data_IF_083622255522
#
_entry.id   IF_083622255522
#
_cell.length_a   1.000
_cell.length_b   1.000
_cell.length_c   1.000
_cell.angle_alpha   90.00
_cell.angle_beta   90.00
_cell.angle_gamma   90.00
#
_symmetry.space_group_name_H-M   'P 1'
#
loop_
_entity.id
_entity.type
_entity.pdbx_description
1 polymer ?
#
# COMPACT_ATOMS: atom_id res chain seq x y z
N UNK A 1 -33.47 1.32 19.56
CA UNK A 1 -32.34 2.57 19.93
C UNK A 1 -31.69 2.79 18.61
N UNK A 2 -32.23 4.23 17.76
CA UNK A 2 -31.67 4.51 16.89
C UNK A 2 -30.48 5.22 16.91
N UNK A 3 -29.46 4.95 16.02
CA UNK A 3 -28.33 5.31 16.42
C UNK A 3 -28.15 6.57 15.58
N UNK A 4 -28.32 7.99 16.53
CA UNK A 4 -28.94 9.33 15.64
C UNK A 4 -27.31 9.69 15.21
N UNK A 5 -26.11 9.68 15.85
CA UNK A 5 -24.58 10.55 15.65
C UNK A 5 -24.44 9.96 13.78
N UNK A 6 -24.03 11.25 13.60
CA UNK A 6 -23.83 11.09 12.03
C UNK A 6 -22.46 10.45 11.90
N UNK A 7 -22.37 9.34 11.09
CA UNK A 7 -21.46 8.77 10.91
C UNK A 7 -20.77 8.62 9.82
N UNK A 8 -18.77 8.44 9.48
CA UNK A 8 -18.13 8.71 8.36
C UNK A 8 -18.27 7.14 7.58
N UNK A 9 -18.94 7.39 6.61
CA UNK A 9 -19.28 6.14 6.00
C UNK A 9 -18.28 5.31 5.35
N UNK A 10 -17.05 5.91 4.70
CA UNK A 10 -15.91 5.90 3.84
C UNK A 10 -14.52 5.66 4.58
N UNK A 11 -13.52 5.03 3.96
CA UNK A 11 -12.12 5.59 4.69
C UNK A 11 -11.93 6.63 3.08
N UNK A 12 -11.00 7.67 3.86
CA UNK A 12 -9.79 7.95 4.63
C UNK A 12 -9.44 9.32 4.37
N UNK A 13 -10.33 9.95 5.24
CA UNK A 13 -10.69 11.78 5.60
C UNK A 13 -9.42 12.28 5.01
N UNK A 14 -8.12 11.76 5.54
CA UNK A 14 -7.32 12.32 5.07
C UNK A 14 -6.07 11.33 4.09
N UNK A 15 -6.03 11.73 2.79
CA UNK A 15 -5.34 10.69 2.13
C UNK A 15 -3.72 12.12 1.32
N UNK A 16 -2.98 11.46 1.30
CA UNK A 16 -1.31 11.98 0.79
C UNK A 16 -1.18 10.92 -0.39
N UNK A 17 -1.34 11.69 -1.54
CA UNK A 17 0.02 10.32 -2.40
C UNK A 17 0.97 11.72 -3.84
N UNK A 18 1.93 10.89 -3.20
CA UNK A 18 3.45 11.61 -4.32
C UNK A 18 3.87 10.44 -4.64
N UNK A 19 3.72 10.42 -6.09
CA UNK A 19 4.28 9.44 -7.04
C UNK A 19 5.18 10.53 -7.84
N UNK A 20 6.44 9.88 -8.21
CA UNK A 20 7.80 10.17 -8.86
C UNK A 20 8.25 9.34 -9.85
N UNK A 21 8.36 9.96 -10.90
CA UNK A 21 8.67 8.67 -12.43
C UNK A 21 9.99 9.44 -12.92
N UNK A 22 10.91 8.40 -13.47
CA UNK A 22 11.32 8.70 -13.94
C UNK A 22 12.01 7.41 -14.98
N UNK A 23 11.51 8.43 -16.16
CA UNK A 23 11.97 6.80 -17.61
C UNK A 23 12.56 7.83 -18.65
N UNK A 24 13.34 7.08 -19.24
CA UNK A 24 14.61 7.24 -20.35
C UNK A 24 14.64 6.23 -20.90
N UNK A 25 15.05 6.05 -22.16
CA UNK A 25 15.23 5.62 -23.29
C UNK A 25 16.27 5.88 -24.18
N UNK A 26 17.33 5.20 -24.53
CA UNK A 26 18.57 5.85 -25.67
C UNK A 26 18.54 4.46 -26.47
N UNK A 27 19.32 5.05 -27.89
CA UNK A 27 19.92 4.18 -28.80
C UNK A 27 21.20 4.27 -28.49
N UNK A 28 21.82 3.07 -28.42
CA UNK A 28 22.97 2.67 -28.06
C UNK A 28 23.47 3.12 -29.33
N UNK A 29 22.92 2.65 -30.58
CA UNK A 29 23.34 2.32 -31.99
C UNK A 29 22.25 1.41 -33.03
N UNK A 30 22.52 0.98 -34.25
CA UNK A 30 21.30 0.54 -34.92
C UNK A 30 21.02 -0.65 -34.31
N UNK A 31 21.72 -1.55 -33.87
CA UNK A 31 21.68 -2.95 -33.56
C UNK A 31 20.78 -2.81 -31.98
N UNK A 32 21.47 -2.03 -30.70
CA UNK A 32 21.05 -1.84 -29.50
C UNK A 32 19.92 -0.48 -28.64
N UNK A 33 19.26 -0.95 -28.07
CA UNK A 33 18.20 0.33 -27.82
C UNK A 33 18.06 -0.40 -26.22
N UNK A 34 18.13 0.81 -25.36
CA UNK A 34 18.07 0.48 -24.18
C UNK A 34 16.95 1.82 -23.39
N UNK A 35 15.83 0.72 -22.23
CA UNK A 35 14.96 1.89 -21.65
C UNK A 35 14.69 1.42 -20.58
N UNK A 36 14.84 2.14 -19.32
CA UNK A 36 14.56 2.13 -17.96
C UNK A 36 13.50 3.25 -17.42
N UNK A 37 12.79 2.69 -16.78
CA UNK A 37 12.18 3.49 -15.94
C UNK A 37 12.09 3.46 -14.07
N UNK A 38 11.63 4.28 -13.49
CA UNK A 38 12.10 4.25 -11.95
C UNK A 38 10.91 4.76 -11.62
N UNK A 39 9.68 4.20 -10.46
CA UNK A 39 8.68 4.70 -10.06
C UNK A 39 9.12 4.78 -8.13
N UNK A 40 8.51 5.61 -7.42
CA UNK A 40 8.25 5.97 -6.11
C UNK A 40 7.34 6.70 -6.05
N UNK A 41 6.03 5.64 -5.18
CA UNK A 41 4.95 5.90 -4.81
C UNK A 41 5.35 6.61 -3.34
N UNK A 42 4.75 7.78 -2.87
CA UNK A 42 4.56 7.87 -1.22
C UNK A 42 3.40 7.81 -1.22
N UNK A 43 2.65 6.81 -0.29
CA UNK A 43 1.12 7.17 0.20
C UNK A 43 0.56 6.86 1.57
N UNK A 44 0.12 8.05 2.24
CA UNK A 44 -0.16 8.17 3.16
C UNK A 44 -1.64 8.33 3.50
N UNK A 45 -2.65 7.67 4.32
CA UNK A 45 -3.72 8.16 5.03
C UNK A 45 -4.43 7.64 6.16
N UNK A 46 -5.46 7.85 6.71
CA UNK A 46 -6.00 7.42 8.25
C UNK A 46 -6.89 6.08 7.02
N UNK A 47 -6.42 5.42 7.32
CA UNK A 47 -7.53 3.88 7.32
C UNK A 47 -8.07 3.70 8.69
N UNK A 48 -9.17 3.12 8.49
CA UNK A 48 -10.30 2.87 9.43
C UNK A 48 -11.55 2.16 8.89
N UNK A 49 -12.17 1.17 9.60
CA UNK A 49 -13.63 0.66 9.25
C UNK A 49 -14.39 1.35 9.23
N UNK A 50 -15.87 1.46 8.94
CA UNK A 50 -17.20 1.81 9.16
C UNK A 50 -17.95 2.75 10.26
N UNK A 51 -18.11 3.56 10.49
CA UNK A 51 -19.40 4.06 11.47
C UNK A 51 -18.48 4.42 12.46
N UNK A 52 -17.43 5.76 12.25
CA UNK A 52 -16.56 7.10 12.55
C UNK A 52 -17.35 7.72 13.40
N UNK A 53 -16.93 8.18 14.16
CA UNK A 53 -17.66 10.04 14.53
C UNK A 53 -16.52 10.88 15.08
N UNK A 54 -17.35 12.57 14.79
CA UNK A 54 -16.35 13.30 14.71
C UNK A 54 -15.73 13.64 14.00
N UNK A 55 -14.43 15.22 14.19
CA UNK A 55 -13.45 15.59 13.18
C UNK A 55 -12.23 14.56 12.91
N UNK A 56 -11.86 13.87 11.98
CA UNK A 56 -10.88 13.02 11.81
C UNK A 56 -9.50 13.28 12.07
N UNK A 57 -8.38 12.89 12.68
CA UNK A 57 -8.28 11.45 13.79
C UNK A 57 -9.55 11.87 14.62
N UNK A 58 -9.68 12.50 15.19
CA UNK A 58 -10.85 12.37 16.42
C UNK A 58 -9.98 12.55 18.29
N UNK A 59 -10.48 11.64 18.61
CA UNK A 59 -9.91 11.04 20.05
C UNK A 59 -9.65 9.37 19.85
N UNK A 60 -8.58 9.18 20.87
CA UNK A 60 -7.68 7.79 21.04
C UNK A 60 -9.21 6.80 21.49
N UNK A 61 -10.63 6.90 21.59
CA UNK A 61 -11.52 5.67 21.18
C UNK A 61 -12.17 5.73 19.95
N UNK A 62 -11.34 6.40 18.96
CA UNK A 62 -11.86 6.02 17.55
C UNK A 62 -10.95 5.50 17.25
N UNK A 63 -10.82 4.49 15.71
CA UNK A 63 -10.24 3.58 15.13
C UNK A 63 -9.57 3.81 14.09
N UNK A 64 -9.32 5.20 13.90
CA UNK A 64 -8.05 5.66 12.79
C UNK A 64 -6.50 5.04 13.14
N UNK A 65 -6.33 5.00 12.21
CA UNK A 65 -4.72 3.88 11.70
C UNK A 65 -4.18 4.71 10.52
N UNK A 66 -3.32 5.26 11.03
CA UNK A 66 -2.12 6.02 9.95
C UNK A 66 -1.63 4.66 8.94
N UNK A 67 -1.74 5.00 7.95
CA UNK A 67 -1.22 3.76 7.11
C UNK A 67 -0.57 4.60 5.96
N UNK A 68 0.99 4.35 6.03
CA UNK A 68 2.19 4.53 4.93
C UNK A 68 2.03 3.65 4.14
N UNK A 69 1.89 3.40 2.54
CA UNK A 69 1.81 2.37 1.74
C UNK A 69 3.36 2.85 0.42
N UNK A 70 4.80 3.32 1.08
CA UNK A 70 5.44 3.04 0.29
C UNK A 70 5.72 2.25 -1.13
N UNK A 71 5.80 2.98 -2.24
CA UNK A 71 6.11 1.56 -3.16
C UNK A 71 6.97 1.89 -3.80
N UNK A 72 8.27 1.24 -4.84
CA UNK A 72 8.85 1.23 -5.66
C UNK A 72 8.86 0.35 -6.73
N UNK A 73 8.97 0.69 -7.74
CA UNK A 73 8.83 -0.18 -8.98
C UNK A 73 9.99 0.49 -10.12
N UNK A 74 10.91 -0.73 -10.50
CA UNK A 74 11.89 -0.09 -11.19
C UNK A 74 11.48 -1.39 -12.80
N UNK A 75 11.74 -0.92 -13.79
CA UNK A 75 11.42 -1.47 -15.28
C UNK A 75 13.16 -1.20 -16.02
N UNK A 76 13.08 -2.01 -16.78
CA UNK A 76 14.41 -2.08 -17.52
C UNK A 76 14.08 -3.21 -18.85
N UNK A 77 14.21 -2.40 -20.08
CA UNK A 77 14.33 -3.03 -21.09
C UNK A 77 15.62 -2.66 -22.35
N UNK A 78 16.29 -4.10 -22.82
CA UNK A 78 17.14 -4.11 -23.58
C UNK A 78 16.60 -4.91 -24.45
N UNK A 79 16.70 -4.34 -25.73
CA UNK A 79 16.06 -5.10 -27.11
C UNK A 79 17.36 -5.00 -28.15
N UNK A 80 17.75 -5.41 -29.04
CA UNK A 80 18.91 -5.86 -29.49
C UNK A 80 18.96 -6.61 -30.52
N UNK A 81 19.70 -6.46 -31.57
CA UNK A 81 19.33 -7.43 -33.11
C UNK A 81 20.64 -8.28 -33.29
N UNK A 82 20.70 -9.58 -32.78
CA UNK A 82 21.82 -10.25 -33.57
C UNK A 82 21.77 -10.34 -35.01
N UNK A 83 20.95 -10.76 -35.88
CA UNK A 83 20.86 -10.82 -37.28
C UNK A 83 19.48 -9.88 -37.54
N UNK A 84 19.46 -9.59 -39.28
CA UNK A 84 18.56 -8.68 -39.68
C UNK A 84 17.07 -9.56 -39.20
N UNK A 85 17.08 -10.99 -39.18
CA UNK A 85 16.38 -11.80 -38.92
C UNK A 85 15.91 -12.28 -37.67
N UNK A 86 17.06 -12.22 -36.85
CA UNK A 86 16.76 -12.65 -35.59
C UNK A 86 16.85 -11.53 -33.89
N UNK A 87 15.93 -11.44 -33.76
CA UNK A 87 15.77 -9.73 -32.43
C UNK A 87 15.57 -10.71 -31.42
N UNK A 88 16.30 -9.94 -29.97
CA UNK A 88 16.50 -10.26 -29.16
C UNK A 88 15.77 -9.35 -28.29
N UNK A 89 14.94 -9.56 -26.68
CA UNK A 89 14.88 -8.69 -25.91
C UNK A 89 15.02 -9.10 -24.26
N UNK A 90 15.68 -8.47 -23.53
CA UNK A 90 15.56 -8.53 -22.34
C UNK A 90 14.90 -8.27 -21.40
N UNK A 91 14.07 -8.56 -20.35
CA UNK A 91 13.64 -7.08 -19.71
C UNK A 91 13.69 -7.75 -18.21
N UNK A 92 13.99 -6.90 -17.43
CA UNK A 92 13.84 -6.20 -15.79
C UNK A 92 12.71 -6.08 -15.23
N UNK A 93 11.49 -6.47 -14.06
CA UNK A 93 10.98 -5.65 -13.54
C UNK A 93 11.62 -5.74 -11.95
N UNK A 94 11.23 -5.29 -11.21
CA UNK A 94 11.43 -4.95 -9.82
C UNK A 94 10.24 -4.57 -8.68
N UNK A 95 9.70 -4.78 -8.25
CA UNK A 95 8.74 -4.30 -7.31
C UNK A 95 8.41 -4.62 -6.39
N UNK A 96 8.58 -3.65 -4.99
CA UNK A 96 8.26 -3.54 -3.89
C UNK A 96 7.78 -2.66 -2.96
N UNK A 97 6.37 -3.40 -2.50
CA UNK A 97 5.64 -2.28 -1.41
C UNK A 97 5.47 -3.11 -0.08
N UNK A 98 5.76 -1.79 0.61
CA UNK A 98 5.06 -1.52 2.42
C UNK A 98 3.90 -1.30 2.54
N UNK A 99 3.36 -2.22 3.50
CA UNK A 99 2.06 -1.52 4.06
C UNK A 99 2.33 -1.21 5.45
N UNK A 100 2.36 -0.19 5.53
CA UNK A 100 3.10 0.05 7.73
C UNK A 100 1.26 0.47 8.04
N UNK A 101 0.93 0.10 8.96
CA UNK A 101 -0.48 -0.16 9.78
C UNK A 101 -0.93 0.56 10.88
N UNK A 102 -1.04 1.36 11.72
CA UNK A 102 -0.70 1.18 13.16
C UNK A 102 -1.47 2.45 13.27
N UNK A 103 -2.43 2.48 14.98
CA UNK A 103 -2.82 3.44 15.51
C UNK A 103 -2.53 4.76 15.29
N UNK A 104 -3.23 5.89 14.95
CA UNK A 104 -3.02 7.38 15.35
C UNK A 104 -2.60 7.62 17.01
N UNK A 105 -2.89 6.65 17.42
CA UNK A 105 -2.66 7.41 18.98
C UNK A 105 -1.39 6.39 19.16
N UNK A 106 -0.43 5.42 18.40
CA UNK A 106 0.74 4.43 19.08
C UNK A 106 1.52 5.37 19.95
N UNK A 107 2.20 5.17 20.72
CA UNK A 107 3.20 5.58 21.45
C UNK A 107 2.59 6.75 22.14
N UNK A 108 1.68 6.97 22.69
CA UNK A 108 1.12 8.47 23.18
C UNK A 108 1.34 8.15 24.39
N UNK A 109 1.35 7.28 25.44
CA UNK A 109 1.16 7.00 26.89
C UNK A 109 -0.22 6.96 27.02
N UNK A 110 -1.10 6.10 26.38
CA UNK A 110 -3.00 6.22 26.78
C UNK A 110 -2.92 5.81 27.51
N UNK A 111 -2.36 4.60 27.80
CA UNK A 111 -2.77 3.83 29.30
C UNK A 111 -2.45 4.77 30.48
N UNK A 112 -1.77 5.59 30.78
CA UNK A 112 -1.45 6.12 31.87
C UNK A 112 -1.83 7.16 31.96
N UNK A 113 -2.22 7.91 30.89
CA UNK A 113 -3.32 9.50 30.84
C UNK A 113 -4.63 9.19 31.52
N UNK A 114 -5.35 7.39 31.24
CA UNK A 114 -6.62 7.11 31.54
C UNK A 114 -6.32 6.30 32.87
N UNK A 115 -5.56 6.46 33.34
CA UNK A 115 -5.30 5.96 34.87
C UNK A 115 -5.07 4.25 34.62
N UNK A 116 -4.38 3.43 33.77
CA UNK A 116 -4.33 2.41 33.58
C UNK A 116 -2.24 1.99 34.56
N UNK A 117 -2.65 1.48 35.27
CA UNK A 117 -1.22 1.06 36.05
C UNK A 117 -0.64 -0.06 35.29
N UNK A 118 0.88 -0.11 35.17
CA UNK A 118 1.28 -1.42 34.76
C UNK A 118 1.38 -1.69 33.64
N UNK A 119 0.86 -1.14 32.53
CA UNK A 119 0.54 -1.41 31.09
C UNK A 119 1.63 -0.91 30.31
N UNK A 120 2.33 -1.05 29.38
CA UNK A 120 3.06 -0.31 28.44
C UNK A 120 2.31 1.06 27.91
N UNK A 121 2.87 1.81 27.57
CA UNK A 121 1.97 3.07 26.65
C UNK A 121 1.78 3.36 25.48
N UNK A 122 1.96 1.93 25.34
CA UNK A 122 1.84 1.71 23.14
C UNK A 122 0.42 2.30 22.68
N UNK A 123 -0.90 1.95 23.66
CA UNK A 123 -2.24 1.57 22.46
C UNK A 123 -2.75 2.20 23.36
N UNK A 124 -3.96 3.18 23.23
CA UNK A 124 -5.42 3.52 23.59
C UNK A 124 -5.62 1.95 23.53
N UNK A 125 -6.87 1.09 24.97
CA UNK A 125 -7.08 -0.08 24.96
C UNK A 125 -8.40 -0.31 23.74
N UNK A 126 -8.19 -1.47 23.32
CA UNK A 126 -9.04 -1.93 22.75
C UNK A 126 -10.82 -2.22 23.34
N UNK A 127 -11.33 -1.71 23.16
CA UNK A 127 -12.57 -1.82 24.22
C UNK A 127 -13.62 -2.32 23.31
N UNK A 128 -13.94 -3.31 23.43
CA UNK A 128 -14.97 -4.43 22.43
C UNK A 128 -16.27 -4.58 22.93
N UNK A 129 -17.21 -3.95 22.06
CA UNK A 129 -19.12 -4.25 22.80
C UNK A 129 -19.69 -4.99 21.54
N UNK A 130 -19.82 -6.25 22.22
CA UNK A 130 -21.07 -7.46 21.82
C UNK A 130 -22.30 -7.24 21.90
N UNK A 131 -23.30 -8.40 21.53
CA UNK A 131 -24.84 -8.43 22.12
C UNK A 131 -25.33 -7.28 20.78
N UNK A 132 -26.70 -7.62 21.15
CA UNK A 132 -27.44 -6.42 20.13
C UNK A 132 -27.27 -5.39 20.76
N UNK A 133 -28.09 -4.20 19.69
CA UNK A 133 -27.68 -2.83 19.47
C UNK A 133 -28.11 -2.36 20.95
N UNK A 134 -29.38 -2.61 21.07
CA UNK A 134 -29.99 -2.20 22.70
C UNK A 134 -29.28 -2.43 23.97
N UNK A 135 -27.73 -4.01 24.29
CA UNK A 135 -27.38 -3.64 24.67
C UNK A 135 -25.74 -3.48 24.71
N UNK A 136 -25.95 -2.04 23.70
CA UNK A 136 -24.09 -1.77 23.48
C UNK A 136 -23.87 -2.41 22.22
N UNK A 137 -23.95 -3.32 21.40
CA UNK A 137 -23.75 -3.81 20.21
C UNK A 137 -23.66 -2.46 19.28
N UNK A 138 -22.71 -2.55 18.83
CA UNK A 138 -22.34 -1.70 17.72
C UNK A 138 -21.97 -0.23 18.56
N UNK A 139 -21.75 -0.08 19.41
CA UNK A 139 -20.49 1.06 19.99
C UNK A 139 -19.40 0.81 19.26
N UNK A 140 -19.33 2.34 19.26
CA UNK A 140 -18.16 2.72 18.15
C UNK A 140 -18.05 1.68 16.50
N UNK A 141 -17.17 2.26 15.68
CA UNK A 141 -17.13 1.81 14.73
C UNK A 141 -16.75 0.13 14.12
N UNK A 142 -17.25 -0.77 13.87
CA UNK A 142 -17.64 -1.89 14.21
C UNK A 142 -17.39 -2.66 15.81
N UNK A 143 -18.23 -2.14 16.36
CA UNK A 143 -18.09 -2.55 17.57
C UNK A 143 -16.91 -2.12 18.64
N UNK A 144 -16.29 -1.81 18.21
CA UNK A 144 -15.11 -1.20 19.29
C UNK A 144 -14.66 0.28 19.60
N UNK A 145 -13.98 0.58 20.27
CA UNK A 145 -13.63 1.65 21.08
C UNK A 145 -11.71 1.26 20.86
N UNK A 146 -11.33 2.42 20.18
CA UNK A 146 -9.84 2.57 20.14
C UNK A 146 -9.27 1.33 19.01
N UNK A 147 -8.35 1.97 18.72
CA UNK A 147 -6.81 0.85 17.50
C UNK A 147 -5.66 0.48 18.18
N UNK A 148 -6.15 -1.01 18.51
CA UNK A 148 -4.50 -1.62 18.75
C UNK A 148 -3.86 -2.04 17.50
N UNK A 149 -3.91 -1.53 16.21
CA UNK A 149 -3.01 -2.22 15.09
C UNK A 149 -1.56 -1.23 15.37
N UNK A 150 -0.58 -2.36 15.20
CA UNK A 150 0.15 -1.99 14.83
C UNK A 150 1.55 -3.44 14.36
N UNK A 151 1.47 -2.69 12.47
CA UNK A 151 1.95 -3.54 11.81
C UNK A 151 2.61 -3.44 10.60
N UNK A 152 3.70 -3.68 10.19
CA UNK A 152 4.26 -3.87 8.98
C UNK A 152 4.22 -4.59 8.04
N UNK A 153 3.78 -4.49 7.13
CA UNK A 153 4.17 -5.97 6.07
C UNK A 153 4.48 -5.69 4.64
N UNK A 154 5.62 -6.43 3.73
CA UNK A 154 5.84 -5.76 2.63
C UNK A 154 6.00 -7.04 1.50
N UNK A 155 5.62 -6.85 0.76
CA UNK A 155 5.50 -7.34 -0.50
C UNK A 155 6.26 -6.95 -1.67
N UNK A 156 6.61 -8.34 -2.58
CA UNK A 156 7.70 -7.89 -3.52
C UNK A 156 7.86 -8.89 -4.50
N UNK A 157 8.49 -8.40 -5.89
CA UNK A 157 8.69 -9.55 -6.88
C UNK A 157 9.78 -9.22 -7.62
N UNK A 158 10.41 -9.56 -8.32
CA UNK A 158 11.71 -9.56 -9.37
C UNK A 158 11.35 -10.48 -10.53
N UNK A 159 11.02 -10.04 -11.47
CA UNK A 159 10.70 -11.21 -12.55
C UNK A 159 12.32 -10.52 -13.84
N UNK A 160 12.80 -11.77 -14.14
CA UNK A 160 13.82 -11.10 -15.89
C UNK A 160 12.98 -11.82 -16.56
N UNK A 161 12.66 -11.80 -17.84
CA UNK A 161 12.28 -11.94 -19.08
C UNK A 161 13.63 -12.40 -20.32
N UNK A 162 13.41 -13.23 -20.99
CA UNK A 162 14.46 -13.10 -22.33
C UNK A 162 13.50 -13.97 -23.35
N UNK A 163 13.48 -12.91 -24.29
CA UNK A 163 12.36 -13.42 -25.52
C UNK A 163 13.42 -13.07 -26.90
N UNK A 164 13.28 -13.99 -27.95
CA UNK A 164 13.55 -13.99 -29.25
C UNK A 164 12.40 -14.24 -29.92
N UNK A 165 12.78 -12.85 -31.09
CA UNK A 165 11.70 -13.35 -32.63
C UNK A 165 12.42 -13.58 -33.57
N UNK A 166 12.32 -14.92 -34.26
CA UNK A 166 12.82 -14.91 -35.63
C UNK A 166 11.89 -14.59 -36.98
N UNK A 167 12.39 -13.85 -38.08
CA UNK A 167 12.18 -13.78 -39.17
C UNK A 167 12.33 -14.52 -40.15
N UNK A 168 10.87 -15.29 -40.38
CA UNK A 168 11.62 -16.54 -41.45
C UNK A 168 10.51 -16.59 -42.82
N UNK A 169 11.06 -15.70 -43.73
CA UNK A 169 10.03 -15.40 -45.12
C UNK A 169 9.26 -15.27 -44.60
N UNK A 170 7.87 -15.32 -45.10
CA UNK A 170 6.39 -14.99 -44.45
C UNK A 170 5.73 -15.11 -42.77
N UNK A 171 7.01 -16.28 -42.08
CA UNK A 171 6.73 -16.38 -40.73
C UNK A 171 7.35 -15.42 -39.52
N UNK A 172 7.16 -15.40 -38.47
CA UNK A 172 8.02 -15.07 -37.28
C UNK A 172 7.42 -15.98 -36.22
N UNK A 173 8.24 -16.58 -35.68
CA UNK A 173 8.34 -17.54 -34.26
C UNK A 173 9.43 -17.10 -33.39
N UNK A 174 8.44 -16.66 -31.69
CA UNK A 174 8.78 -16.16 -30.41
C UNK A 174 8.94 -17.48 -29.75
N UNK A 175 10.24 -17.34 -28.81
CA UNK A 175 10.37 -18.31 -28.15
C UNK A 175 11.20 -17.62 -27.11
N UNK A 176 11.33 -17.93 -25.84
CA UNK A 176 11.27 -17.18 -24.64
C UNK A 176 10.76 -17.56 -23.26
N UNK A 177 11.42 -17.21 -22.18
CA UNK A 177 10.76 -17.37 -20.58
C UNK A 177 10.93 -16.29 -20.16
#
# INVERSE_FOLDING_TARGET
MLNNMPALGACCPVFGERMLTFKGDHNLNERHRLSGMVNRNFRVRNNSPGGRWGAPPGTPTNVYQNQDTPGTMVRGAYDFTLRPTLLGRLNLGYNRFGNINESVFVDQDWPAKIGLQNVPGVHFPGLLFGGLPFQGGGIGAGGRLGSSSRGASFNGSTIIQADFTKVSGKHNYKFGF
#
